data_IF_830204196458
#
_entry.id   IF_830204196458
#
_cell.length_a   1.000
_cell.length_b   1.000
_cell.length_c   1.000
_cell.angle_alpha   90.00
_cell.angle_beta   90.00
_cell.angle_gamma   90.00
#
_symmetry.space_group_name_H-M   'P 1'
#
loop_
_entity.id
_entity.type
_entity.pdbx_description
1 polymer ?
#
# COMPACT_ATOMS: atom_id res chain seq x y z
N UNK A 1 -12.08 -0.33 -1.58
CA UNK A 1 -11.44 0.33 -1.17
C UNK A 1 -11.80 1.67 -0.92
N UNK A 2 -11.07 1.61 0.35
CA UNK A 2 -11.94 2.57 1.09
C UNK A 2 -11.05 4.08 1.71
N UNK A 3 -11.82 5.23 0.97
CA UNK A 3 -11.13 6.60 1.18
C UNK A 3 -11.62 7.29 2.08
N UNK A 4 -11.06 7.97 2.87
CA UNK A 4 -11.08 8.79 4.75
C UNK A 4 -10.54 10.20 4.41
N UNK A 5 -11.88 10.71 4.05
CA UNK A 5 -11.99 12.30 3.96
C UNK A 5 -11.80 13.16 4.73
N UNK A 6 -10.86 13.90 5.58
CA UNK A 6 -11.12 14.64 6.66
C UNK A 6 -11.34 16.04 6.84
N UNK A 7 -11.20 16.65 7.47
CA UNK A 7 -10.75 18.31 7.84
C UNK A 7 -11.16 18.40 8.70
N UNK A 8 -10.67 19.44 9.56
CA UNK A 8 -10.25 20.04 11.15
C UNK A 8 -10.80 21.73 11.18
N UNK A 9 -11.48 21.66 12.31
CA UNK A 9 -11.61 23.09 12.80
C UNK A 9 -10.79 23.28 14.43
N UNK A 10 -9.77 24.70 14.50
CA UNK A 10 -8.88 24.27 15.62
C UNK A 10 -9.06 25.82 16.24
N UNK A 11 -8.48 25.66 17.50
CA UNK A 11 -8.18 27.12 18.22
C UNK A 11 -7.33 27.68 17.43
N UNK A 12 -6.79 27.47 16.36
CA UNK A 12 -5.49 28.60 15.74
C UNK A 12 -4.50 27.57 14.75
N UNK A 13 -3.56 27.99 14.39
CA UNK A 13 -2.52 27.36 14.26
C UNK A 13 -1.68 26.71 14.91
N UNK A 14 -0.43 25.93 14.38
CA UNK A 14 0.85 25.61 14.81
C UNK A 14 1.77 26.52 14.96
N UNK A 15 2.49 26.59 15.90
CA UNK A 15 3.61 27.46 16.29
C UNK A 15 4.92 27.67 14.80
N UNK A 16 4.87 26.17 14.85
CA UNK A 16 6.11 25.56 14.01
C UNK A 16 4.85 24.20 13.25
N UNK A 17 5.20 24.63 12.04
CA UNK A 17 4.60 23.41 10.94
C UNK A 17 5.07 22.45 11.26
N UNK A 18 6.05 21.94 11.13
CA UNK A 18 6.96 21.18 10.43
C UNK A 18 7.21 20.11 12.13
N UNK A 19 7.10 20.86 13.22
CA UNK A 19 7.24 20.08 14.70
C UNK A 19 6.74 19.01 14.81
N UNK A 20 6.67 17.63 15.26
CA UNK A 20 6.49 16.63 15.47
C UNK A 20 4.68 16.69 16.70
N UNK A 21 4.00 15.50 15.70
CA UNK A 21 2.68 16.38 16.70
C UNK A 21 2.80 15.88 18.70
N UNK A 22 3.68 15.30 18.62
CA UNK A 22 4.16 14.80 20.31
C UNK A 22 4.41 16.24 21.16
N UNK A 23 4.66 17.67 20.35
CA UNK A 23 4.96 18.33 20.75
C UNK A 23 3.43 19.37 21.03
N UNK A 24 2.90 18.62 22.17
CA UNK A 24 1.86 19.06 22.79
C UNK A 24 1.10 20.80 22.72
N UNK A 25 2.62 21.65 23.29
CA UNK A 25 2.09 23.05 23.07
C UNK A 25 2.43 23.90 21.73
N UNK A 26 2.87 23.20 20.65
CA UNK A 26 2.68 23.48 19.52
C UNK A 26 1.38 23.32 18.75
N UNK A 27 0.70 22.25 19.38
CA UNK A 27 -0.55 22.08 18.42
C UNK A 27 -1.55 22.28 18.80
N UNK A 28 -2.69 23.22 18.05
CA UNK A 28 -3.83 23.43 18.47
C UNK A 28 -4.73 22.74 18.87
N UNK A 29 -5.76 23.22 20.25
CA UNK A 29 -6.82 22.51 20.07
C UNK A 29 -7.91 21.84 19.39
N UNK A 30 -8.67 20.48 18.80
CA UNK A 30 -9.59 20.03 18.19
C UNK A 30 -10.44 21.01 18.82
N UNK A 31 -11.57 21.61 17.49
CA UNK A 31 -12.52 22.02 17.47
C UNK A 31 -13.82 21.27 17.03
N UNK A 32 -13.51 21.18 16.12
CA UNK A 32 -14.39 20.63 15.38
C UNK A 32 -13.75 18.75 14.89
N UNK A 33 -14.26 18.01 14.25
CA UNK A 33 -13.60 17.26 13.33
C UNK A 33 -15.08 16.26 12.78
N UNK A 34 -14.67 16.86 11.24
CA UNK A 34 -15.29 15.75 10.32
C UNK A 34 -14.75 14.75 9.68
N UNK A 35 -15.22 13.39 9.21
CA UNK A 35 -14.51 12.65 8.09
C UNK A 35 -15.83 12.14 6.98
N UNK A 36 -15.70 11.55 6.36
CA UNK A 36 -16.22 10.98 5.00
C UNK A 36 -15.85 9.76 4.80
N UNK A 37 -16.23 8.39 4.78
CA UNK A 37 -15.35 6.86 4.66
C UNK A 37 -16.08 6.81 2.67
N UNK A 38 -16.07 7.04 1.84
CA UNK A 38 -15.87 6.30 0.81
C UNK A 38 -15.48 4.96 0.84
N UNK A 39 -16.42 3.58 0.14
CA UNK A 39 -15.71 2.71 -0.46
C UNK A 39 -16.53 2.61 -2.10
N UNK A 40 -14.94 2.78 -2.89
CA UNK A 40 -14.76 3.40 -3.89
C UNK A 40 -15.60 4.88 -4.14
N UNK A 41 -16.54 4.96 -4.90
CA UNK A 41 -17.43 5.87 -4.80
C UNK A 41 -18.21 6.14 -4.39
N UNK A 42 -18.86 5.53 -3.42
CA UNK A 42 -20.18 5.33 -2.31
C UNK A 42 -19.67 5.76 -1.08
N UNK A 43 -20.41 6.80 -0.66
CA UNK A 43 -20.56 7.09 1.39
C UNK A 43 -20.67 5.92 1.49
N UNK A 44 -20.12 5.51 2.85
CA UNK A 44 -20.79 4.31 3.64
C UNK A 44 -20.63 5.03 5.22
N UNK A 45 -19.71 6.04 4.92
CA UNK A 45 -19.63 7.16 6.50
C UNK A 45 -19.71 8.62 6.37
N UNK A 46 -20.21 9.18 7.16
CA UNK A 46 -20.73 10.50 7.17
C UNK A 46 -20.93 11.06 8.52
N UNK A 47 -19.91 11.41 9.08
CA UNK A 47 -19.18 11.98 10.64
C UNK A 47 -19.28 13.57 10.43
N UNK A 48 -20.11 14.18 12.01
CA UNK A 48 -19.27 15.47 11.76
C UNK A 48 -19.54 16.15 13.35
N UNK A 49 -18.26 16.32 14.04
CA UNK A 49 -18.89 16.46 15.46
C UNK A 49 -17.85 17.78 15.92
N UNK A 50 -18.58 18.73 16.78
CA UNK A 50 -17.69 19.66 17.63
C UNK A 50 -17.72 19.22 18.51
N UNK A 51 -16.04 19.60 19.30
CA UNK A 51 -15.51 19.14 20.45
C UNK A 51 -15.64 19.53 21.40
N UNK A 52 -16.20 19.54 22.51
CA UNK A 52 -16.36 19.87 24.17
C UNK A 52 -15.23 20.28 24.61
N UNK A 53 -15.13 21.28 24.87
CA UNK A 53 -13.79 22.48 25.21
C UNK A 53 -13.29 22.02 26.86
N UNK A 54 -12.45 20.70 27.03
CA UNK A 54 -12.36 20.72 28.45
C UNK A 54 -11.28 21.28 28.60
N UNK A 55 -10.89 22.14 29.72
CA UNK A 55 -9.59 22.81 29.80
C UNK A 55 -9.34 23.75 28.59
N UNK A 56 -9.61 24.59 28.00
CA UNK A 56 -9.76 25.86 26.56
C UNK A 56 -10.87 26.24 26.50
N UNK A 57 -10.42 27.39 26.04
CA UNK A 57 -11.64 28.32 25.29
C UNK A 57 -11.01 28.16 23.93
N UNK A 58 -12.13 28.46 23.01
CA UNK A 58 -11.93 29.08 21.85
C UNK A 58 -11.69 30.27 21.53
N UNK A 59 -10.15 30.30 20.75
CA UNK A 59 -10.52 32.32 20.98
C UNK A 59 -11.36 32.82 19.51
N UNK A 60 -11.43 34.17 20.12
CA UNK A 60 -12.84 34.69 18.93
C UNK A 60 -12.11 35.12 17.81
N UNK A 61 -10.68 34.53 17.59
CA UNK A 61 -10.03 35.06 15.94
C UNK A 61 -10.51 33.61 15.43
N UNK A 62 -10.43 32.29 15.98
CA UNK A 62 -10.67 31.41 15.24
C UNK A 62 -12.16 31.30 15.30
N UNK A 63 -12.93 31.58 16.24
CA UNK A 63 -15.04 31.45 15.97
C UNK A 63 -15.12 32.62 14.80
N UNK A 64 -14.27 33.81 14.37
CA UNK A 64 -14.31 34.68 13.33
C UNK A 64 -14.09 33.49 11.85
N UNK A 65 -13.33 33.05 11.87
CA UNK A 65 -12.97 31.78 10.75
C UNK A 65 -14.33 30.87 10.70
N UNK A 66 -14.66 29.49 11.54
CA UNK A 66 -15.38 28.30 11.83
C UNK A 66 -16.74 28.93 12.70
N UNK A 67 -16.87 29.75 13.22
CA UNK A 67 -18.16 30.07 13.68
C UNK A 67 -18.39 29.29 14.88
N UNK A 68 -17.74 28.57 15.37
CA UNK A 68 -18.42 28.12 16.28
C UNK A 68 -17.68 28.52 17.86
N UNK A 69 -18.80 28.75 18.84
CA UNK A 69 -18.04 30.01 19.74
C UNK A 69 -17.66 28.83 20.88
N UNK A 70 -17.44 29.08 22.39
CA UNK A 70 -17.05 28.38 23.37
C UNK A 70 -18.26 27.66 24.06
N UNK A 71 -18.88 28.68 23.96
CA UNK A 71 -20.69 28.54 24.61
C UNK A 71 -21.43 27.35 24.30
N UNK A 72 -21.10 27.12 22.38
CA UNK A 72 -21.29 26.48 21.55
C UNK A 72 -20.97 25.29 21.52
N UNK A 73 -19.95 25.25 22.12
CA UNK A 73 -19.13 23.74 21.47
C UNK A 73 -19.43 22.86 23.29
N UNK A 74 -19.72 23.80 24.27
CA UNK A 74 -19.29 23.41 25.82
C UNK A 74 -21.38 22.98 25.99
N UNK A 75 -22.15 23.53 24.97
CA UNK A 75 -23.42 23.25 25.04
C UNK A 75 -23.71 21.80 23.72
N UNK A 76 -22.85 21.64 23.14
CA UNK A 76 -23.81 20.90 22.10
C UNK A 76 -22.51 19.42 21.61
N UNK A 77 -21.17 20.06 22.15
CA UNK A 77 -19.96 19.49 21.97
C UNK A 77 -19.96 18.06 23.00
N UNK A 78 -19.23 16.95 21.90
CA UNK A 78 -18.92 16.17 22.73
C UNK A 78 -17.20 16.09 23.15
N UNK A 79 -17.49 14.61 24.03
CA UNK A 79 -15.83 14.34 24.31
C UNK A 79 -14.89 14.28 23.37
N UNK A 80 -13.99 14.39 23.42
CA UNK A 80 -12.87 14.52 22.31
C UNK A 80 -12.52 12.79 22.07
N UNK A 81 -12.43 12.41 23.65
CA UNK A 81 -11.87 10.57 23.53
C UNK A 81 -12.72 9.60 22.62
N UNK A 82 -14.15 10.08 22.99
CA UNK A 82 -15.24 9.64 22.69
C UNK A 82 -15.21 10.02 20.67
N UNK A 83 -15.16 10.91 20.25
CA UNK A 83 -14.76 10.89 18.58
C UNK A 83 -13.80 10.28 17.84
N UNK A 84 -12.38 10.62 18.52
CA UNK A 84 -11.39 10.68 18.53
C UNK A 84 -11.45 8.41 18.34
N UNK A 85 -11.88 8.03 19.19
CA UNK A 85 -11.90 6.35 19.28
C UNK A 85 -12.91 6.04 17.86
N UNK A 86 -14.24 6.96 17.86
CA UNK A 86 -14.94 6.25 16.68
C UNK A 86 -14.17 6.67 15.53
N UNK A 87 -13.57 7.89 14.88
CA UNK A 87 -12.53 8.27 14.43
C UNK A 87 -11.71 7.02 13.64
N UNK A 88 -10.60 6.43 15.07
CA UNK A 88 -10.24 5.51 14.60
C UNK A 88 -10.82 4.14 14.09
N UNK A 89 -11.84 4.11 14.82
CA UNK A 89 -12.40 2.85 13.80
C UNK A 89 -12.76 2.61 12.57
N UNK A 90 -13.27 3.96 12.60
CA UNK A 90 -13.56 4.36 10.60
C UNK A 90 -12.37 4.56 9.45
N UNK A 91 -11.47 4.63 10.37
CA UNK A 91 -9.79 4.23 9.99
C UNK A 91 -9.24 3.72 9.76
N UNK A 92 -9.68 2.25 10.49
CA UNK A 92 -8.21 1.36 10.63
C UNK A 92 -8.36 1.04 9.21
N UNK A 93 -9.44 0.43 8.41
CA UNK A 93 -9.41 0.20 7.06
C UNK A 93 -9.42 1.06 5.93
N UNK A 94 -8.86 2.56 6.08
CA UNK A 94 -8.68 3.64 5.00
C UNK A 94 -7.33 3.10 4.34
N UNK A 95 -7.91 2.64 2.42
CA UNK A 95 -6.69 2.88 1.63
C UNK A 95 -5.63 4.28 1.90
N UNK A 96 -6.20 5.26 2.23
CA UNK A 96 -5.71 6.40 2.44
C UNK A 96 -6.76 7.37 2.69
N UNK A 97 -5.72 8.10 3.17
CA UNK A 97 -6.72 9.44 3.84
C UNK A 97 -6.31 10.24 3.14
N UNK A 98 -7.57 11.28 3.27
CA UNK A 98 -7.12 12.53 1.70
C UNK A 98 -7.77 13.67 2.34
N UNK A 99 -7.26 14.97 2.39
CA UNK A 99 -7.39 16.20 2.56
C UNK A 99 -7.09 17.36 1.89
N UNK A 100 -7.51 19.02 1.89
CA UNK A 100 -6.38 20.17 1.43
C UNK A 100 -5.49 20.49 2.37
N UNK A 101 -4.39 20.79 2.12
CA UNK A 101 -3.46 20.59 3.52
C UNK A 101 -3.56 20.01 4.82
N UNK A 102 -3.81 18.64 4.06
CA UNK A 102 -4.02 17.32 5.05
C UNK A 102 -3.12 17.21 6.09
N UNK A 103 -1.65 17.67 5.74
CA UNK A 103 -0.84 17.38 6.96
C UNK A 103 -1.22 17.91 8.43
N UNK A 104 -1.67 19.27 8.37
CA UNK A 104 -1.99 20.12 9.23
C UNK A 104 -3.43 19.25 10.12
N UNK A 105 -3.98 18.49 9.54
CA UNK A 105 -5.32 17.95 10.03
C UNK A 105 -4.67 16.60 10.58
N UNK A 106 -3.97 16.05 10.20
CA UNK A 106 -3.33 14.77 10.60
C UNK A 106 -2.49 15.06 12.10
N UNK A 107 -1.90 16.11 11.93
CA UNK A 107 -0.90 16.44 13.62
C UNK A 107 -1.37 16.59 14.49
N UNK A 108 -3.15 17.83 13.89
CA UNK A 108 -3.86 17.86 14.73
C UNK A 108 -4.91 16.95 15.44
N UNK A 109 -5.25 15.84 14.92
CA UNK A 109 -5.75 14.88 15.46
C UNK A 109 -4.96 13.66 16.08
N UNK A 110 -3.41 13.52 15.46
CA UNK A 110 -2.81 12.56 16.17
C UNK A 110 -2.03 13.33 17.72
N UNK A 111 -1.99 14.75 17.73
CA UNK A 111 -1.67 15.48 19.12
C UNK A 111 -2.91 15.40 19.57
N UNK A 112 -4.36 15.51 19.98
CA UNK A 112 -5.02 15.05 20.61
C UNK A 112 -4.94 13.56 21.24
N UNK A 113 -4.71 12.78 19.85
CA UNK A 113 -4.62 11.38 20.50
C UNK A 113 -3.13 11.05 21.65
N UNK A 114 -2.25 11.83 21.40
CA UNK A 114 -0.79 11.79 22.09
C UNK A 114 -1.29 12.71 23.47
N UNK A 115 -2.21 13.54 23.79
CA UNK A 115 -2.61 14.17 24.99
C UNK A 115 -3.75 13.13 25.38
N UNK A 116 -3.88 12.26 25.03
CA UNK A 116 -5.02 10.93 25.73
C UNK A 116 -4.30 10.37 25.70
N UNK A 117 -3.06 9.84 25.46
CA UNK A 117 -2.15 8.66 25.22
C UNK A 117 -3.22 7.48 24.78
N UNK A 118 -3.72 7.58 23.29
CA UNK A 118 -4.09 6.52 22.56
C UNK A 118 -3.19 6.30 21.15
N UNK A 119 -2.94 5.14 21.72
CA UNK A 119 -2.19 4.67 20.69
C UNK A 119 -3.10 4.58 19.17
N UNK A 120 -2.57 5.11 17.67
CA UNK A 120 -2.89 4.89 16.74
C UNK A 120 -1.86 4.54 15.74
N UNK A 121 -2.57 4.36 13.83
CA UNK A 121 -1.89 3.81 13.33
C UNK A 121 -1.86 4.33 12.15
N UNK A 122 -1.88 6.00 12.18
CA UNK A 122 -2.86 6.62 10.89
C UNK A 122 -1.15 7.00 10.02
N UNK A 123 -0.58 7.31 10.54
CA UNK A 123 1.13 7.07 10.23
C UNK A 123 1.26 6.00 8.96
N UNK A 124 0.90 4.83 9.45
CA UNK A 124 1.15 3.75 8.13
C UNK A 124 -0.17 3.74 7.18
N UNK A 125 -1.15 5.00 7.01
CA UNK A 125 -1.87 5.01 6.18
C UNK A 125 -1.52 6.03 5.01
N UNK A 126 -1.32 5.92 3.78
CA UNK A 126 -0.98 6.98 2.40
C UNK A 126 -1.96 7.73 2.37
N UNK A 127 -1.27 8.68 2.92
CA UNK A 127 -1.66 10.57 2.79
C UNK A 127 -1.74 11.06 1.35
N UNK A 128 -3.00 11.93 0.86
CA UNK A 128 -3.19 12.40 -0.79
C UNK A 128 -3.56 14.09 -0.39
N UNK A 129 -2.76 14.17 -0.76
CA UNK A 129 -2.95 16.07 -0.78
C UNK A 129 -4.01 16.72 -1.66
N UNK A 130 -4.75 17.09 -1.54
CA UNK A 130 -5.10 17.72 -3.06
C UNK A 130 -4.26 18.82 -3.09
N UNK A 131 -3.74 19.72 -2.32
CA UNK A 131 -3.43 21.08 -2.13
C UNK A 131 -2.01 21.02 -2.72
N UNK A 132 -1.35 19.76 -2.75
CA UNK A 132 -0.03 19.56 -3.46
C UNK A 132 -0.01 18.87 -4.75
N UNK A 133 -1.30 17.91 -4.88
CA UNK A 133 -1.15 17.47 -5.84
C UNK A 133 -2.28 18.14 -7.09
N UNK A 134 -2.47 19.48 -6.96
CA UNK A 134 -3.11 20.25 -7.89
C UNK A 134 -2.51 21.34 -7.90
N UNK A 135 -1.34 21.55 -7.20
CA UNK A 135 -0.22 22.91 -7.49
C UNK A 135 0.09 22.93 -8.89
N UNK A 136 0.61 22.58 -9.64
CA UNK A 136 0.80 22.11 -10.84
C UNK A 136 -0.22 22.47 -12.25
N UNK A 137 -1.45 21.70 -11.71
CA UNK A 137 -2.89 22.02 -12.36
C UNK A 137 -3.10 23.29 -12.00
N UNK A 138 -3.11 24.18 -10.86
CA UNK A 138 -3.69 25.53 -10.51
C UNK A 138 -2.84 26.03 -11.11
N UNK A 139 -1.46 26.37 -11.08
CA UNK A 139 -0.09 27.48 -11.52
C UNK A 139 -0.31 28.65 -11.04
N UNK A 140 -0.30 29.03 -9.55
CA UNK A 140 -0.48 30.17 -9.10
C UNK A 140 0.38 30.58 -8.98
N UNK A 141 0.87 32.19 -9.45
CA UNK A 141 2.01 32.75 -9.70
C UNK A 141 2.63 32.87 -8.36
N UNK A 142 3.80 32.48 -8.31
CA UNK A 142 4.66 33.11 -6.64
C UNK A 142 5.62 33.79 -6.78
N UNK A 143 5.96 34.89 -5.90
CA UNK A 143 7.47 35.11 -5.82
C UNK A 143 9.11 34.69 -5.56
N UNK A 144 8.47 33.80 -4.66
CA UNK A 144 9.61 32.84 -4.36
C UNK A 144 9.49 31.47 -4.65
N UNK A 145 8.54 30.77 -5.35
CA UNK A 145 8.63 29.61 -6.09
C UNK A 145 7.90 29.58 -7.67
N UNK A 146 8.19 28.41 -8.08
CA UNK A 146 7.28 29.03 -9.46
C UNK A 146 5.68 28.90 -9.49
N UNK A 147 5.24 28.49 -8.48
CA UNK A 147 3.73 28.31 -8.30
C UNK A 147 3.51 28.04 -6.51
N UNK A 148 2.20 28.95 -6.12
CA UNK A 148 2.40 28.81 -4.33
C UNK A 148 0.83 27.50 -4.03
N UNK A 149 0.82 26.91 -2.99
CA UNK A 149 -0.44 26.59 -2.93
C UNK A 149 -1.48 26.77 -3.43
N UNK A 150 -2.41 26.06 -4.05
CA UNK A 150 -3.95 26.99 -3.87
C UNK A 150 -4.54 26.64 -3.09
N UNK A 151 -5.27 27.50 -2.76
CA UNK A 151 -6.76 27.65 -1.23
C UNK A 151 -7.76 26.68 -2.05
N UNK A 152 -8.56 25.61 -1.18
CA UNK A 152 -9.34 24.99 -1.52
C UNK A 152 -9.97 25.47 -2.50
N UNK A 153 -11.10 26.66 -2.23
CA UNK A 153 -11.67 27.66 -3.02
C UNK A 153 -11.35 28.25 -4.40
N UNK A 154 -10.21 27.93 -4.10
CA UNK A 154 -8.98 28.38 -5.82
C UNK A 154 -9.28 27.08 -6.41
N UNK A 155 -8.71 25.87 -5.70
CA UNK A 155 -8.85 24.59 -6.79
C UNK A 155 -10.36 24.28 -7.37
N UNK A 156 -11.08 24.71 -6.42
CA UNK A 156 -12.65 24.32 -6.28
C UNK A 156 -12.89 25.18 -8.06
N UNK A 157 -12.93 26.29 -8.21
CA UNK A 157 -13.18 27.73 -8.85
C UNK A 157 -12.56 27.32 -10.17
N UNK A 158 -10.96 26.75 -10.02
CA UNK A 158 -10.17 26.31 -11.52
C UNK A 158 -11.01 25.03 -11.64
N UNK A 159 -11.66 24.48 -11.08
CA UNK A 159 -12.30 22.50 -11.47
C UNK A 159 -13.36 22.82 -12.28
N UNK A 160 -14.35 23.54 -11.41
CA UNK A 160 -16.03 23.80 -11.84
C UNK A 160 -16.35 24.83 -12.40
N UNK A 161 -15.36 26.14 -12.52
CA UNK A 161 -15.73 27.49 -12.67
C UNK A 161 -16.55 28.29 -11.74
N UNK A 162 -16.98 27.82 -10.66
CA UNK A 162 -18.12 28.02 -9.24
C UNK A 162 -17.36 28.33 -8.04
N UNK A 163 -17.85 28.75 -7.38
CA UNK A 163 -17.54 28.28 -5.87
C UNK A 163 -18.60 27.07 -4.96
N UNK A 164 -18.04 27.16 -3.66
CA UNK A 164 -19.06 26.45 -3.36
C UNK A 164 -19.24 27.27 -1.34
N UNK A 165 -20.66 26.89 -0.83
CA UNK A 165 -20.65 27.93 0.10
C UNK A 165 -20.76 27.34 1.48
N UNK A 166 -20.85 27.85 2.90
CA UNK A 166 -20.21 27.60 3.96
C UNK A 166 -18.78 26.95 4.12
N UNK A 167 -17.59 28.16 3.26
CA UNK A 167 -16.41 27.59 3.17
C UNK A 167 -16.09 27.92 5.07
N UNK A 168 -15.06 27.07 5.37
CA UNK A 168 -14.69 26.70 6.99
C UNK A 168 -15.89 26.35 7.91
N UNK A 169 -16.82 25.25 7.24
CA UNK A 169 -16.99 24.14 8.36
C UNK A 169 -16.58 23.16 7.56
N UNK A 170 -16.19 22.42 8.92
CA UNK A 170 -15.22 20.76 8.03
C UNK A 170 -16.53 19.90 7.37
N UNK A 171 -17.75 19.75 7.20
CA UNK A 171 -17.75 19.28 6.33
C UNK A 171 -18.07 19.46 4.82
N UNK A 172 -18.48 21.19 4.71
CA UNK A 172 -18.36 21.34 3.27
C UNK A 172 -17.24 21.25 2.75
N UNK A 173 -16.33 21.31 3.73
CA UNK A 173 -14.73 21.65 3.11
C UNK A 173 -14.26 19.88 3.30
N UNK A 174 -14.84 19.09 3.43
CA UNK A 174 -14.16 17.67 2.82
C UNK A 174 -15.17 17.11 1.77
N UNK A 175 -16.43 17.66 1.45
CA UNK A 175 -17.40 17.85 0.55
C UNK A 175 -16.74 18.20 -0.78
N UNK A 176 -16.30 19.76 -0.76
CA UNK A 176 -15.77 20.35 -1.41
C UNK A 176 -14.30 19.42 -1.72
N UNK A 177 -13.35 18.94 -1.25
CA UNK A 177 -12.52 18.42 -1.41
C UNK A 177 -12.25 17.11 -2.03
N UNK A 178 -13.37 16.19 -1.09
CA UNK A 178 -13.40 15.28 -2.38
C UNK A 178 -14.50 15.38 -3.63
N UNK A 179 -15.03 16.12 -4.06
CA UNK A 179 -15.54 16.93 -5.32
C UNK A 179 -14.67 16.74 -6.09
N UNK A 180 -13.00 17.46 -5.75
CA UNK A 180 -11.98 18.26 -6.33
C UNK A 180 -11.13 16.52 -6.63
N UNK A 181 -11.26 16.48 -5.45
CA UNK A 181 -10.24 14.59 -5.80
C UNK A 181 -10.48 14.04 -6.66
N UNK A 182 -11.98 13.26 -7.03
CA UNK A 182 -12.55 12.94 -7.77
C UNK A 182 -11.93 13.55 -9.40
N UNK A 183 -12.94 14.72 -9.25
CA UNK A 183 -12.24 15.50 -10.79
C UNK A 183 -10.65 15.72 -11.09
N UNK A 184 -9.83 15.59 -10.24
CA UNK A 184 -9.10 15.76 -10.92
C UNK A 184 -8.34 14.30 -11.33
N UNK A 185 -9.03 13.07 -10.82
CA UNK A 185 -8.64 11.71 -11.29
C UNK A 185 -9.43 11.54 -12.42
N UNK A 186 -10.40 12.39 -12.65
CA UNK A 186 -11.63 12.11 -13.93
C UNK A 186 -10.68 13.10 -14.84
N UNK A 187 -9.84 14.28 -14.82
CA UNK A 187 -8.94 14.56 -15.93
C UNK A 187 -7.62 14.33 -15.56
N UNK A 188 -7.17 13.20 -15.48
CA UNK A 188 -5.92 12.40 -15.11
C UNK A 188 -4.97 13.38 -14.65
N UNK A 189 -5.40 14.45 -14.10
CA UNK A 189 -4.13 15.63 -13.15
C UNK A 189 -3.57 14.09 -12.28
N UNK A 190 -4.52 13.68 -10.95
CA UNK A 190 -3.81 12.76 -10.23
C UNK A 190 -3.79 11.33 -11.38
N UNK A 191 -2.59 11.14 -11.58
CA UNK A 191 -2.37 9.52 -12.43
C UNK A 191 -1.97 8.32 -10.89
N UNK A 192 -3.51 7.83 -10.99
CA UNK A 192 -3.07 6.50 -10.19
C UNK A 192 -2.21 5.36 -10.16
N UNK A 193 -1.35 5.82 -11.17
CA UNK A 193 -0.28 4.58 -11.25
C UNK A 193 0.85 5.14 -10.32
N UNK A 194 0.65 6.20 -9.57
CA UNK A 194 1.86 7.05 -8.95
C UNK A 194 1.37 6.53 -7.51
N UNK A 195 -0.05 6.07 -7.40
CA UNK A 195 -1.35 6.01 -5.56
C UNK A 195 -1.43 4.45 -5.78
N UNK A 196 -0.88 3.64 -5.68
CA UNK A 196 -1.20 2.23 -5.40
C UNK A 196 -2.60 2.37 -4.56
N UNK A 197 -2.64 2.89 -3.59
CA UNK A 197 -3.65 2.94 -2.84
C UNK A 197 -4.99 3.35 -3.58
N UNK A 198 -4.71 3.89 -4.88
CA UNK A 198 -6.23 3.97 -5.15
C UNK A 198 -6.50 3.74 -6.83
N UNK A 199 -5.41 2.26 -6.51
CA UNK A 199 -5.91 1.28 -7.72
C UNK A 199 -6.57 0.00 -7.42
N UNK A 200 -7.55 -0.82 -7.81
CA UNK A 200 -8.58 -1.74 -7.72
C UNK A 200 -7.48 -3.19 -7.71
N UNK A 201 -7.98 -4.31 -6.90
CA UNK A 201 -6.89 -5.65 -6.91
C UNK A 201 -6.55 -6.17 -8.31
N UNK A 202 -7.60 -6.05 -8.81
CA UNK A 202 -7.22 -5.98 -11.07
C UNK A 202 -6.35 -5.21 -11.92
N UNK A 203 -6.63 -3.69 -11.40
CA UNK A 203 -5.68 -3.11 -11.91
C UNK A 203 -4.40 -2.90 -11.52
N UNK A 204 -3.85 -3.29 -9.96
CA UNK A 204 -3.15 -3.57 -9.35
C UNK A 204 -2.20 -4.40 -9.99
N UNK A 205 -2.49 -5.82 -9.89
CA UNK A 205 -2.39 -7.22 -10.91
C UNK A 205 -1.96 -6.71 -12.17
N UNK A 206 -2.95 -6.50 -12.99
CA UNK A 206 -2.50 -5.54 -14.59
C UNK A 206 -1.14 -4.61 -14.41
N UNK A 207 -1.65 -3.92 -13.79
CA UNK A 207 -0.74 -2.67 -13.98
C UNK A 207 1.29 -3.52 -13.62
N UNK A 208 0.69 -4.54 -12.24
CA UNK A 208 2.15 -5.26 -12.24
C UNK A 208 2.81 -6.08 -13.03
N UNK A 209 1.82 -6.90 -13.57
CA UNK A 209 1.94 -7.76 -14.70
C UNK A 209 2.37 -7.34 -15.85
N UNK A 210 2.10 -5.72 -16.01
CA UNK A 210 3.16 -5.38 -17.36
C UNK A 210 4.44 -4.77 -16.84
N UNK A 211 4.43 -3.98 -15.55
CA UNK A 211 5.80 -3.91 -15.59
C UNK A 211 7.17 -5.23 -15.31
N UNK A 212 6.56 -5.89 -14.72
CA UNK A 212 7.21 -7.29 -15.00
C UNK A 212 7.47 -8.09 -16.87
N UNK A 213 6.83 -7.71 -17.33
CA UNK A 213 6.94 -7.77 -18.73
C UNK A 213 8.07 -7.01 -19.55
N UNK A 214 7.65 -5.69 -19.02
CA UNK A 214 8.81 -4.48 -19.92
C UNK A 214 10.15 -4.98 -19.23
N UNK A 215 10.10 -4.99 -17.82
CA UNK A 215 11.57 -5.41 -17.43
C UNK A 215 11.75 -6.40 -18.10
N UNK A 216 11.37 -7.67 -18.16
CA UNK A 216 11.93 -9.11 -19.10
C UNK A 216 12.50 -8.23 -20.57
N UNK A 217 11.87 -7.61 -21.17
CA UNK A 217 12.10 -7.21 -22.61
C UNK A 217 13.14 -6.52 -22.44
N UNK A 218 13.40 -5.75 -21.37
CA UNK A 218 14.64 -4.81 -21.36
C UNK A 218 16.05 -6.20 -21.22
N UNK A 219 15.72 -6.80 -19.93
CA UNK A 219 16.58 -7.96 -19.65
C UNK A 219 17.26 -9.13 -21.09
N UNK A 220 15.86 -9.29 -21.92
CA UNK A 220 16.75 -10.04 -23.00
C UNK A 220 17.02 -9.34 -24.36
N UNK A 221 16.99 -7.99 -23.91
CA UNK A 221 17.59 -7.01 -25.02
C UNK A 221 16.23 -7.09 -26.05
N UNK A 222 14.91 -7.54 -26.13
CA UNK A 222 13.90 -6.57 -27.13
C UNK A 222 13.54 -5.22 -26.83
N UNK A 223 13.95 -4.66 -25.36
CA UNK A 223 13.59 -3.66 -25.39
C UNK A 223 14.34 -2.72 -25.10
N UNK A 224 15.01 -1.25 -25.23
CA UNK A 224 16.10 -0.62 -24.87
C UNK A 224 16.18 -0.27 -23.59
N UNK A 225 17.06 -0.31 -22.61
CA UNK A 225 16.85 -0.25 -21.83
C UNK A 225 18.63 -0.42 -20.77
N UNK A 226 18.21 -0.27 -19.19
CA UNK A 226 19.49 -0.71 -18.55
C UNK A 226 19.19 -1.79 -17.49
N UNK A 227 19.92 -2.42 -17.00
CA UNK A 227 19.99 -3.33 -15.85
C UNK A 227 18.80 -2.39 -14.47
N UNK A 228 19.37 -1.40 -14.37
CA UNK A 228 19.09 -0.46 -13.57
C UNK A 228 17.56 0.26 -13.24
N UNK A 229 17.00 0.02 -14.52
CA UNK A 229 15.37 0.41 -15.33
C UNK A 229 15.14 -0.95 -15.13
N UNK A 230 15.27 -2.08 -15.67
CA UNK A 230 14.70 -2.96 -14.73
C UNK A 230 14.54 -3.24 -14.13
N UNK A 231 15.54 -3.22 -12.89
CA UNK A 231 15.01 -3.66 -11.18
C UNK A 231 14.55 -2.28 -10.65
N UNK A 232 14.13 -1.25 -11.46
CA UNK A 232 13.08 -0.23 -11.29
C UNK A 232 11.44 -0.64 -11.56
N UNK A 233 11.44 -1.31 -12.48
CA UNK A 233 10.43 -1.89 -12.60
C UNK A 233 9.76 -2.77 -12.04
N UNK A 234 10.59 -4.16 -11.79
CA UNK A 234 10.11 -5.19 -11.06
C UNK A 234 10.07 -4.56 -9.66
N UNK A 235 11.16 -3.83 -9.13
CA UNK A 235 10.43 -3.00 -7.58
C UNK A 235 9.03 -2.03 -7.59
N UNK A 236 8.51 -1.72 -8.83
CA UNK A 236 7.65 -1.51 -8.77
C UNK A 236 6.29 -2.23 -8.94
N UNK A 237 6.47 -3.51 -9.22
CA UNK A 237 5.60 -4.48 -9.49
C UNK A 237 5.56 -5.13 -8.09
N UNK A 238 6.60 -5.17 -7.62
CA UNK A 238 6.49 -5.80 -6.39
C UNK A 238 5.83 -5.19 -5.07
N UNK A 239 5.93 -3.31 -4.94
CA UNK A 239 5.29 -2.79 -4.21
C UNK A 239 3.80 -3.14 -4.69
N UNK A 240 3.28 -3.23 -6.06
CA UNK A 240 1.55 -3.05 -6.04
C UNK A 240 1.57 -4.85 -5.74
N UNK A 241 2.74 -5.39 -4.77
CA UNK A 241 2.05 -6.82 -4.44
C UNK A 241 2.18 -8.19 -4.90
N UNK A 242 2.96 -8.31 -6.30
CA UNK A 242 3.03 -8.78 -7.07
C UNK A 242 4.69 -9.87 -6.61
N UNK A 243 4.13 -11.07 -6.70
CA UNK A 243 5.33 -12.40 -5.92
C UNK A 243 6.08 -12.34 -6.91
N UNK A 244 6.17 -12.19 -8.68
CA UNK A 244 7.90 -12.41 -8.93
C UNK A 244 8.19 -11.17 -8.96
N UNK A 245 7.94 -9.74 -9.09
CA UNK A 245 8.38 -8.82 -9.19
C UNK A 245 9.30 -8.81 -7.40
N UNK A 246 8.35 -8.99 -6.55
CA UNK A 246 9.12 -9.20 -5.53
C UNK A 246 10.70 -10.11 -5.29
N UNK A 247 10.20 -11.33 -5.90
CA UNK A 247 11.18 -12.31 -6.44
C UNK A 247 12.44 -11.64 -7.48
N UNK A 248 11.91 -11.67 -8.38
CA UNK A 248 12.84 -10.75 -8.79
C UNK A 248 14.06 -9.87 -8.24
N UNK A 249 13.46 -8.72 -7.69
CA UNK A 249 14.04 -7.54 -6.84
C UNK A 249 15.34 -8.41 -5.90
N UNK A 250 14.61 -9.93 -5.31
CA UNK A 250 15.37 -9.75 -4.49
C UNK A 250 16.94 -10.52 -5.27
N UNK A 251 16.78 -11.31 -6.04
CA UNK A 251 17.87 -11.72 -7.37
C UNK A 251 18.51 -10.74 -7.61
N UNK A 252 18.01 -9.24 -7.88
CA UNK A 252 19.15 -8.31 -8.64
C UNK A 252 19.65 -8.12 -7.06
N UNK A 253 19.19 -8.00 -6.42
CA UNK A 253 20.16 -7.72 -4.44
C UNK A 253 20.76 -8.43 -4.58
N UNK A 254 20.87 -9.86 -4.43
CA UNK A 254 21.90 -10.62 -4.32
C UNK A 254 23.09 -11.21 -5.36
N UNK A 255 22.14 -10.13 -6.86
CA UNK A 255 23.56 -10.56 -8.11
C UNK A 255 24.54 -9.13 -7.47
N UNK A 256 23.72 -8.70 -7.11
CA UNK A 256 24.30 -7.55 -7.17
C UNK A 256 24.42 -6.55 -8.78
N UNK A 257 23.68 -6.95 -9.22
CA UNK A 257 23.57 -6.55 -10.78
C UNK A 257 23.66 -4.87 -11.20
N UNK A 258 23.00 -4.07 -10.22
CA UNK A 258 22.84 -2.96 -10.35
C UNK A 258 24.05 -2.09 -9.45
N UNK A 259 24.36 -2.43 -7.80
CA UNK A 259 25.18 -1.42 -7.06
C UNK A 259 26.30 -2.50 -7.23
N UNK A 260 26.54 -3.42 -7.78
CA UNK A 260 28.06 -3.98 -8.03
C UNK A 260 28.33 -4.83 -6.80
N UNK A 261 27.34 -4.85 -5.31
CA UNK A 261 27.53 -5.30 -4.17
C UNK A 261 26.00 -6.02 -3.95
N UNK A 262 26.30 -7.42 -2.93
CA UNK A 262 25.00 -7.80 -2.65
C UNK A 262 24.59 -7.34 -1.28
N UNK A 263 23.14 -6.72 -1.55
CA UNK A 263 22.10 -6.55 -0.31
C UNK A 263 21.21 -7.71 0.01
N UNK A 264 21.68 -8.21 1.32
CA UNK A 264 21.30 -9.69 1.64
C UNK A 264 20.35 -8.94 2.44
N UNK A 265 19.50 -7.52 3.31
CA UNK A 265 18.31 -6.96 3.90
C UNK A 265 17.49 -6.73 3.40
N UNK A 266 18.02 -6.17 1.95
CA UNK A 266 17.34 -5.94 0.98
C UNK A 266 16.07 -7.44 0.36
N UNK A 267 17.03 -8.31 -0.22
CA UNK A 267 16.78 -9.25 -0.46
C UNK A 267 15.98 -10.13 -0.13
N UNK A 268 16.19 -10.25 1.98
CA UNK A 268 15.41 -11.06 2.57
C UNK A 268 14.39 -10.62 3.20
N UNK A 269 14.00 -9.42 3.34
CA UNK A 269 12.51 -8.24 3.05
C UNK A 269 11.73 -8.67 2.32
N UNK A 270 12.21 -8.92 0.38
CA UNK A 270 11.27 -9.05 0.13
C UNK A 270 10.81 -10.79 -0.14
N UNK A 271 11.99 -11.86 0.16
CA UNK A 271 11.71 -12.88 0.06
C UNK A 271 10.91 -13.32 0.96
N UNK A 272 11.15 -12.88 2.74
CA UNK A 272 10.35 -12.58 3.66
C UNK A 272 8.81 -12.48 3.45
N UNK A 273 8.69 -11.62 2.64
CA UNK A 273 7.05 -11.03 2.60
C UNK A 273 6.42 -11.52 1.26
N UNK A 274 6.58 -12.70 0.70
CA UNK A 274 6.93 -14.15 -0.32
C UNK A 274 5.93 -15.14 0.16
N UNK A 275 7.01 -15.36 1.58
CA UNK A 275 6.74 -16.28 2.33
C UNK A 275 5.21 -15.97 3.32
N UNK A 276 5.62 -14.93 3.79
CA UNK A 276 4.20 -14.37 4.11
C UNK A 276 3.06 -14.41 3.63
N UNK A 277 2.90 -13.73 2.69
CA UNK A 277 1.84 -13.76 1.35
C UNK A 277 1.58 -15.56 1.14
N UNK A 278 2.64 -16.47 1.60
CA UNK A 278 1.86 -17.60 1.01
C UNK A 278 1.17 -18.04 2.20
N UNK A 279 1.21 -17.55 3.34
CA UNK A 279 0.00 -17.87 3.89
C UNK A 279 -1.51 -17.80 3.89
N UNK A 280 -1.51 -16.76 2.86
CA UNK A 280 -2.98 -16.31 2.67
C UNK A 280 -3.77 -16.62 1.65
N UNK A 281 -2.86 -16.69 0.45
CA UNK A 281 -2.94 -17.37 -1.04
C UNK A 281 -1.96 -18.03 -1.34
N UNK A 282 -2.14 -18.92 -2.46
CA UNK A 282 -0.81 -19.53 -3.44
C UNK A 282 -0.15 -18.52 -3.80
N UNK A 283 0.60 -18.71 -3.95
CA UNK A 283 1.68 -17.20 -4.44
C UNK A 283 2.83 -18.03 -5.51
N UNK A 284 3.29 -17.48 -6.21
CA UNK A 284 4.06 -18.03 -7.30
C UNK A 284 5.76 -18.00 -6.39
N UNK A 285 6.60 -18.37 -7.36
CA UNK A 285 8.10 -18.87 -6.43
C UNK A 285 8.59 -19.19 -5.23
N UNK A 286 7.31 -19.67 -4.64
CA UNK A 286 7.49 -20.00 -3.17
C UNK A 286 8.47 -20.91 -3.14
N UNK A 287 8.58 -21.89 -3.66
CA UNK A 287 9.45 -22.79 -3.72
C UNK A 287 11.22 -22.45 -3.55
N UNK A 288 10.76 -21.84 -4.88
CA UNK A 288 12.64 -21.05 -5.06
C UNK A 288 12.61 -20.48 -3.76
N UNK A 289 12.19 -19.37 -3.57
CA UNK A 289 11.85 -18.29 -2.36
C UNK A 289 12.72 -19.29 -0.84
N UNK A 290 12.16 -20.17 -0.80
CA UNK A 290 12.13 -20.99 0.26
C UNK A 290 13.89 -21.69 0.42
N UNK A 291 14.10 -21.99 -0.70
CA UNK A 291 15.88 -22.42 -1.09
C UNK A 291 16.72 -21.14 -1.13
N UNK A 292 16.35 -19.89 -1.73
CA UNK A 292 16.77 -19.16 -1.46
C UNK A 292 17.28 -18.47 0.11
N UNK A 293 16.25 -18.37 0.76
CA UNK A 293 16.43 -18.14 2.29
C UNK A 293 17.26 -19.21 3.01
N UNK A 294 16.75 -20.42 2.98
CA UNK A 294 17.81 -21.54 3.61
C UNK A 294 19.50 -21.06 3.02
N UNK A 295 19.59 -20.82 1.80
CA UNK A 295 20.85 -20.59 1.36
C UNK A 295 21.79 -19.59 1.70
N UNK A 296 20.66 -18.15 1.69
CA UNK A 296 21.02 -17.44 2.92
C UNK A 296 21.35 -17.55 3.90
N UNK A 297 20.52 -17.73 4.87
CA UNK A 297 21.00 -17.68 6.38
C UNK A 297 22.06 -19.03 6.46
N UNK A 298 22.07 -19.64 5.80
CA UNK A 298 23.33 -20.64 6.11
C UNK A 298 25.33 -19.94 5.80
N UNK A 299 24.93 -18.78 4.19
CA UNK A 299 25.74 -17.98 4.26
C UNK A 299 25.93 -17.00 5.23
N UNK A 300 24.75 -16.22 5.90
CA UNK A 300 25.19 -15.50 6.93
C UNK A 300 25.12 -16.34 8.79
N UNK A 301 25.62 -17.47 8.74
CA UNK A 301 25.63 -18.33 9.47
C UNK A 301 24.63 -18.53 10.97
N UNK A 302 23.49 -17.97 9.91
CA UNK A 302 21.92 -18.29 11.34
C UNK A 302 21.46 -19.66 10.74
N UNK A 303 21.68 -20.79 11.60
CA UNK A 303 21.42 -21.73 11.35
C UNK A 303 20.13 -22.41 11.71
N UNK A 304 19.99 -21.34 13.08
CA UNK A 304 18.29 -21.62 13.61
C UNK A 304 17.48 -21.25 11.75
N UNK A 305 17.18 -19.93 11.19
CA UNK A 305 16.69 -19.36 10.32
C UNK A 305 16.58 -20.58 9.55
N UNK A 306 17.76 -21.07 9.09
CA UNK A 306 18.19 -21.69 7.51
C UNK A 306 17.72 -23.56 8.16
N UNK A 307 17.77 -23.80 9.13
CA UNK A 307 16.91 -24.84 9.48
C UNK A 307 15.55 -24.82 9.34
N UNK A 308 14.77 -23.26 9.84
CA UNK A 308 13.56 -23.19 9.58
C UNK A 308 12.74 -23.17 8.09
N UNK A 309 14.15 -22.76 7.46
CA UNK A 309 13.22 -22.44 6.09
C UNK A 309 13.75 -23.81 4.74
N UNK A 310 14.47 -24.30 5.16
CA UNK A 310 15.07 -26.18 4.72
C UNK A 310 13.65 -27.07 5.74
N UNK A 311 12.90 -26.78 6.06
CA UNK A 311 11.73 -27.76 6.88
C UNK A 311 10.40 -27.19 6.03
N UNK A 312 10.53 -25.89 5.90
CA UNK A 312 9.55 -25.24 5.44
C UNK A 312 9.89 -26.35 3.51
N UNK A 313 10.74 -25.74 2.84
CA UNK A 313 10.92 -26.56 1.83
C UNK A 313 11.02 -28.08 0.88
N UNK A 314 11.02 -28.52 2.70
CA UNK A 314 10.65 -30.03 2.91
C UNK A 314 9.48 -30.54 3.21
N UNK A 315 8.64 -29.51 3.74
CA UNK A 315 6.89 -29.42 3.43
C UNK A 315 6.56 -29.96 2.10
N UNK A 316 7.20 -28.22 1.39
CA UNK A 316 6.61 -28.01 0.01
C UNK A 316 6.46 -28.86 -0.88
N UNK A 317 8.03 -29.31 -0.92
CA UNK A 317 8.19 -30.64 -1.57
C UNK A 317 7.43 -32.02 -1.54
N UNK A 318 7.46 -32.30 -0.60
CA UNK A 318 6.41 -33.58 -0.06
C UNK A 318 4.69 -33.15 -0.57
N UNK A 319 4.38 -31.80 -0.22
CA UNK A 319 3.16 -31.46 -0.79
C UNK A 319 3.08 -31.91 -2.59
N UNK A 320 3.82 -30.89 -3.13
CA UNK A 320 4.20 -30.89 -4.59
C UNK A 320 4.25 -32.52 -5.11
N UNK A 321 5.07 -33.66 -4.35
CA UNK A 321 5.42 -35.04 -4.98
C UNK A 321 3.70 -35.81 -4.83
N UNK A 322 3.19 -35.50 -3.96
CA UNK A 322 1.78 -35.90 -3.06
C UNK A 322 0.79 -35.35 -4.16
N UNK A 323 1.04 -34.33 -4.70
CA UNK A 323 -0.30 -33.99 -5.48
C UNK A 323 0.05 -34.33 -7.10
N UNK A 324 1.40 -34.41 -7.58
CA UNK A 324 1.89 -34.82 -8.64
C UNK A 324 1.44 -36.23 -8.81
N UNK A 325 1.41 -37.30 -7.66
CA UNK A 325 1.32 -38.59 -7.63
C UNK A 325 -0.44 -39.00 -7.57
N UNK A 326 -1.44 -37.65 -6.77
CA UNK A 326 -2.50 -37.92 -6.91
C UNK A 326 -3.08 -37.58 -8.20
N UNK A 327 -2.33 -36.97 -9.07
CA UNK A 327 -3.04 -36.51 -10.46
C UNK A 327 -2.44 -37.61 -11.85
N UNK A 328 -1.47 -37.95 -11.21
CA UNK A 328 -0.60 -38.48 -12.32
C UNK A 328 -1.45 -40.15 -13.30
N UNK A 329 -2.74 -40.61 -12.86
CA UNK A 329 -3.30 -41.44 -13.66
C UNK A 329 -4.56 -40.76 -14.25
N UNK A 330 -4.75 -39.70 -14.09
CA UNK A 330 -5.63 -38.59 -14.60
C UNK A 330 -6.12 -37.99 -15.98
N UNK A 331 -4.30 -37.69 -16.51
CA UNK A 331 -4.18 -37.15 -17.67
C UNK A 331 -2.79 -37.87 -18.36
N UNK A 332 -2.56 -37.97 -19.34
CA UNK A 332 -0.72 -37.73 -19.98
C UNK A 332 -0.25 -37.17 -19.75
N UNK A 333 -0.48 -35.74 -19.74
CA UNK A 333 0.17 -34.67 -19.44
C UNK A 333 0.56 -34.85 -17.60
N UNK A 334 -0.01 -35.45 -16.87
CA UNK A 334 0.02 -35.37 -15.34
C UNK A 334 1.15 -36.81 -15.13
N UNK A 335 1.12 -37.93 -16.02
CA UNK A 335 1.74 -39.02 -15.80
C UNK A 335 3.07 -38.54 -16.07
N UNK A 336 3.30 -37.96 -17.49
CA UNK A 336 4.46 -36.45 -17.87
C UNK A 336 5.56 -36.59 -16.84
N UNK A 337 4.94 -35.34 -16.12
CA UNK A 337 5.08 -34.81 -15.11
C UNK A 337 5.73 -35.61 -14.33
N UNK A 338 5.55 -36.79 -13.24
CA UNK A 338 5.90 -37.94 -12.52
C UNK A 338 6.91 -38.43 -13.26
N UNK A 339 7.02 -39.07 -14.02
CA UNK A 339 8.35 -39.24 -15.32
C UNK A 339 9.18 -38.42 -15.52
N UNK A 340 9.14 -37.38 -15.14
CA UNK A 340 9.84 -36.17 -15.55
C UNK A 340 10.64 -35.96 -13.96
N UNK A 341 9.51 -36.28 -13.21
CA UNK A 341 9.91 -35.48 -11.72
C UNK A 341 11.16 -36.16 -11.39
N UNK A 342 10.83 -38.25 -11.25
CA UNK A 342 11.62 -39.02 -11.20
C UNK A 342 12.87 -39.44 -11.74
N UNK A 343 12.82 -38.83 -12.94
CA UNK A 343 13.89 -38.68 -13.75
C UNK A 343 15.02 -37.57 -13.61
N UNK A 344 14.46 -36.42 -12.94
CA UNK A 344 15.01 -35.38 -12.84
C UNK A 344 15.51 -35.11 -11.46
N UNK A 345 14.78 -35.90 -10.62
CA UNK A 345 14.69 -36.06 -9.07
C UNK A 345 14.04 -34.08 -8.72
N UNK A 346 13.33 -34.08 -8.80
CA UNK A 346 12.58 -32.35 -8.95
C UNK A 346 11.10 -32.69 -8.17
N UNK A 347 10.99 -31.58 -8.11
CA UNK A 347 9.27 -31.57 -7.25
C UNK A 347 9.25 -32.49 -5.88
N UNK A 348 10.24 -32.74 -5.12
CA UNK A 348 10.18 -33.52 -4.33
C UNK A 348 10.45 -35.25 -4.35
N UNK A 349 10.67 -35.49 -5.41
CA UNK A 349 11.14 -37.07 -5.66
C UNK A 349 12.50 -37.16 -5.87
N UNK A 350 13.37 -37.98 -5.16
CA UNK A 350 14.61 -38.35 -5.36
C UNK A 350 14.26 -39.27 -7.04
N UNK A 351 15.76 -38.65 -7.18
CA UNK A 351 16.35 -39.37 -8.69
C UNK A 351 16.10 -40.77 -8.52
N UNK A 352 15.38 -40.91 -9.75
CA UNK A 352 15.18 -42.77 -9.88
C UNK A 352 14.81 -42.95 -11.55
N UNK A 353 15.87 -43.29 -12.10
CA UNK A 353 15.88 -43.63 -13.28
C UNK A 353 15.42 -44.47 -14.00
N UNK A 354 15.32 -45.76 -12.92
CA UNK A 354 14.70 -47.24 -13.55
C UNK A 354 13.45 -46.60 -13.87
N UNK A 355 12.88 -46.28 -12.04
CA UNK A 355 11.11 -45.94 -11.97
C UNK A 355 10.89 -45.51 -12.78
N UNK A 356 11.66 -43.96 -13.68
CA UNK A 356 11.29 -43.40 -14.50
C UNK A 356 10.92 -44.25 -16.10
N UNK A 357 11.89 -45.35 -16.22
CA UNK A 357 12.06 -46.00 -17.44
C UNK A 357 10.67 -46.87 -17.55
N UNK A 358 10.63 -47.83 -16.05
CA UNK A 358 9.51 -48.75 -16.10
C UNK A 358 8.19 -47.83 -16.42
N UNK A 359 7.90 -46.29 -16.04
CA UNK A 359 6.77 -45.87 -16.12
C UNK A 359 6.93 -45.61 -17.38
N UNK A 360 7.60 -44.87 -18.14
CA UNK A 360 7.77 -44.62 -19.04
C UNK A 360 7.07 -45.79 -20.29
N UNK A 361 7.77 -47.01 -20.30
CA UNK A 361 7.32 -48.41 -20.90
C UNK A 361 5.76 -48.37 -20.62
N UNK A 362 5.51 -48.21 -19.52
CA UNK A 362 3.79 -48.43 -18.84
C UNK A 362 2.87 -47.46 -19.91
N UNK A 363 3.35 -46.29 -19.55
CA UNK A 363 2.62 -45.12 -20.61
C UNK A 363 2.56 -45.30 -22.19
N UNK A 364 3.91 -45.80 -22.68
CA UNK A 364 3.47 -46.15 -24.24
C UNK A 364 2.41 -47.66 -24.40
N UNK A 365 2.82 -48.58 -23.43
CA UNK A 365 1.46 -49.28 -23.30
C UNK A 365 0.10 -48.59 -23.21
N UNK A 366 -0.31 -48.05 -22.61
CA UNK A 366 -1.59 -47.40 -22.35
C UNK A 366 -1.72 -46.19 -23.73
N UNK A 367 -0.95 -46.15 -24.69
CA UNK A 367 -0.94 -45.44 -25.96
C UNK A 367 -1.12 -43.82 -25.64
N UNK A 368 0.23 -43.38 -25.00
CA UNK A 368 0.53 -42.06 -24.64
C UNK A 368 1.72 -41.82 -25.57
N UNK A 369 1.68 -41.21 -26.33
CA UNK A 369 2.13 -40.62 -27.53
C UNK A 369 3.51 -39.37 -27.21
N UNK A 370 3.67 -38.93 -26.37
CA UNK A 370 4.60 -37.80 -26.17
C UNK A 370 5.64 -37.94 -25.19
N UNK A 371 6.11 -39.27 -25.30
CA UNK A 371 7.20 -39.82 -24.37
C UNK A 371 8.64 -39.98 -25.32
#
# INVERSE_FOLDING_TARGET
MKYLFIDTETTGLPKEYDAPYTDIDNWPRLVQLAWIVYDYTTIVVRKNFIIKPIGFTIPNASTKVHGITTKQALEKGQKVETILKEFLTDAQDADAIIGHNIKFDIKVVQSELYRLSINNRLEQIEVLDTMILSTDYCKIPNKQYEYRFPKLIELYNKLFSESFDNMHDAMADIEATAKCFWALIDRGIINKENYPCLLSSSEKQSLAENYNKQAIEIVWGTRKGSQKEAEALYLKSAKLGNTEGMYKVALYNLGGFVSNRKDYDTALFWLEKIVSLSKKQKVSWYKETLRDLEKIYKDLGNSFMATKYKRLLDEENKRCSNAILANSEKSESDFYKLVLSLNEGINGFSKDKERAIKLMKEGIEKGYRSL
#
